data_IF_371496787098
#
_entry.id   IF_371496787098
#
_cell.length_a   1.000
_cell.length_b   1.000
_cell.length_c   1.000
_cell.angle_alpha   90.00
_cell.angle_beta   90.00
_cell.angle_gamma   90.00
#
_symmetry.space_group_name_H-M   'P 1'
#
loop_
_entity.id
_entity.type
_entity.pdbx_description
1 polymer ?
#
# COMPACT_ATOMS: atom_id res chain seq x y z
N UNK A 1 -6.31 20.16 -13.73
CA UNK A 1 -7.68 18.98 -12.87
C UNK A 1 -7.18 19.05 -11.37
N UNK A 2 -7.84 19.94 -10.38
CA UNK A 2 -8.11 19.89 -9.13
C UNK A 2 -7.46 18.06 -8.98
N UNK A 3 -7.08 17.97 -8.21
CA UNK A 3 -6.01 16.60 -7.66
C UNK A 3 -7.82 16.40 -6.58
N UNK A 4 -8.41 15.08 -6.76
CA UNK A 4 -9.15 14.97 -6.03
C UNK A 4 -8.90 14.67 -4.17
N UNK A 5 -9.95 14.92 -3.48
CA UNK A 5 -9.76 15.43 -1.74
C UNK A 5 -8.62 13.93 -1.52
N UNK A 6 -7.62 14.20 -1.14
CA UNK A 6 -6.62 12.90 -0.74
C UNK A 6 -6.86 12.29 0.14
N UNK A 7 -7.50 10.61 0.00
CA UNK A 7 -7.77 10.14 1.14
C UNK A 7 -7.41 10.31 2.18
N UNK A 8 -7.77 10.03 3.82
CA UNK A 8 -7.49 10.08 4.98
C UNK A 8 -6.11 9.76 4.88
N UNK A 9 -5.31 9.54 6.16
CA UNK A 9 -4.42 8.79 6.09
C UNK A 9 -4.88 7.67 7.24
N UNK A 10 -5.37 7.66 8.07
CA UNK A 10 -5.80 6.51 8.49
C UNK A 10 -6.37 5.67 7.82
N UNK A 11 -7.76 5.49 6.66
CA UNK A 11 -8.19 5.05 6.18
C UNK A 11 -7.10 4.24 4.88
N UNK A 12 -5.71 5.26 4.27
CA UNK A 12 -4.72 4.38 3.30
C UNK A 12 -3.76 3.55 4.50
N UNK A 13 -3.64 3.75 5.71
CA UNK A 13 -3.20 2.73 6.60
C UNK A 13 -3.72 1.38 6.99
N UNK A 14 -5.15 1.79 7.31
CA UNK A 14 -5.97 0.70 7.71
C UNK A 14 -6.25 -0.29 6.51
N UNK A 15 -6.18 -0.14 5.12
CA UNK A 15 -6.55 -0.43 3.58
C UNK A 15 -5.12 -1.00 3.45
N UNK A 16 -3.56 -0.35 3.81
CA UNK A 16 -2.43 -1.65 3.65
C UNK A 16 -2.11 -2.37 4.60
N UNK A 17 -2.65 -2.57 5.71
CA UNK A 17 -2.24 -3.26 6.78
C UNK A 17 -2.93 -4.43 6.55
N UNK A 18 -4.67 -4.57 6.14
CA UNK A 18 -5.23 -5.63 5.53
C UNK A 18 -4.88 -6.44 4.24
N UNK A 19 -4.08 -5.76 3.12
CA UNK A 19 -3.40 -6.09 2.30
C UNK A 19 -2.50 -7.18 2.99
N UNK A 20 -1.24 -6.64 3.37
CA UNK A 20 -0.17 -7.01 4.37
C UNK A 20 -0.21 -8.11 4.71
N UNK A 21 -1.51 -8.56 5.83
CA UNK A 21 -1.75 -9.40 6.03
C UNK A 21 -2.43 -10.66 5.56
N UNK A 22 -2.80 -10.40 4.03
CA UNK A 22 -3.36 -11.45 3.27
C UNK A 22 -5.15 -11.52 3.93
N UNK A 23 -5.49 -10.54 4.27
CA UNK A 23 -6.92 -10.64 4.82
C UNK A 23 -7.92 -10.29 3.85
N UNK A 24 -7.42 -9.34 2.89
CA UNK A 24 -7.95 -9.16 1.61
C UNK A 24 -6.88 -8.89 0.63
N UNK A 25 -6.97 -9.14 -0.59
CA UNK A 25 -6.26 -8.91 -1.93
C UNK A 25 -6.68 -6.99 -2.09
N UNK A 26 -5.97 -6.33 -2.91
CA UNK A 26 -5.63 -5.07 -3.24
C UNK A 26 -7.36 -4.64 -4.64
N UNK A 27 -7.46 -6.00 -4.98
CA UNK A 27 -8.64 -5.72 -6.02
C UNK A 27 -9.87 -5.92 -5.06
N UNK A 28 -10.00 -6.62 -4.14
CA UNK A 28 -11.39 -6.92 -3.02
C UNK A 28 -11.56 -5.81 -2.14
N UNK A 29 -10.25 -5.06 -1.94
CA UNK A 29 -10.36 -3.84 -1.41
C UNK A 29 -10.92 -2.93 -1.80
N UNK A 30 -10.46 -2.92 -3.15
CA UNK A 30 -10.42 -1.76 -3.95
C UNK A 30 -11.90 -1.71 -4.51
N UNK A 31 -12.77 -2.73 -4.82
CA UNK A 31 -14.15 -2.86 -5.22
C UNK A 31 -14.97 -2.45 -4.03
N UNK A 32 -14.56 -3.21 -2.62
CA UNK A 32 -15.47 -2.27 -1.78
C UNK A 32 -15.66 -0.86 -1.68
N UNK A 33 -14.28 -0.19 -1.63
CA UNK A 33 -14.10 1.22 -1.06
C UNK A 33 -14.53 1.75 -2.34
N UNK A 34 -14.86 1.20 -3.77
CA UNK A 34 -15.21 2.08 -5.17
C UNK A 34 -13.91 2.63 -5.36
N UNK A 35 -12.48 1.60 -4.84
CA UNK A 35 -11.23 2.53 -5.33
C UNK A 35 -10.52 1.80 -6.74
N UNK A 36 -9.67 2.72 -7.38
CA UNK A 36 -8.81 2.09 -8.35
C UNK A 36 -7.67 0.81 -7.55
N UNK A 37 -7.97 -0.02 -7.58
CA UNK A 37 -6.90 -1.20 -7.55
C UNK A 37 -5.38 -0.51 -7.67
N UNK A 38 -4.60 -0.10 -8.44
CA UNK A 38 -3.52 0.24 -8.58
C UNK A 38 -3.11 1.50 -7.35
N UNK A 39 -4.22 2.21 -6.99
CA UNK A 39 -4.12 3.14 -5.92
C UNK A 39 -4.09 2.33 -4.64
N UNK A 40 -4.39 1.50 -4.37
CA UNK A 40 -4.11 0.26 -3.16
C UNK A 40 -3.06 -0.28 -3.14
N UNK A 41 -2.49 -1.04 -4.67
CA UNK A 41 -0.92 -1.10 -4.79
C UNK A 41 -0.37 -0.19 -4.19
N UNK A 42 -0.28 0.71 -4.85
CA UNK A 42 0.97 2.04 -4.82
C UNK A 42 0.99 2.17 -3.34
N UNK A 43 -0.19 2.35 -2.41
CA UNK A 43 -0.30 2.49 -0.99
C UNK A 43 0.57 1.58 -0.64
N UNK A 44 0.24 0.06 -0.93
CA UNK A 44 1.36 -1.26 -0.15
C UNK A 44 2.62 -0.85 -0.25
N UNK A 45 2.80 -0.70 -1.59
CA UNK A 45 4.32 -0.51 -1.87
C UNK A 45 4.88 0.71 -1.41
N UNK A 46 4.48 1.87 -1.34
CA UNK A 46 4.97 2.68 -0.36
C UNK A 46 4.94 2.36 0.86
N UNK A 47 4.08 1.94 1.75
CA UNK A 47 4.83 1.52 3.38
C UNK A 47 5.32 0.64 3.16
N UNK A 48 6.00 -0.39 2.46
CA UNK A 48 6.66 -1.77 2.45
C UNK A 48 8.23 -0.99 2.13
N UNK A 49 7.99 0.29 0.82
CA UNK A 49 9.25 0.62 1.22
C UNK A 49 10.09 1.43 2.48
N UNK A 50 9.34 2.18 2.95
CA UNK A 50 9.61 2.93 3.98
C UNK A 50 9.37 2.36 5.63
N UNK A 51 8.89 1.25 5.56
CA UNK A 51 9.15 -0.04 6.50
C UNK A 51 10.89 -0.35 6.39
N UNK A 52 11.03 -0.68 4.93
CA UNK A 52 12.26 -1.78 4.38
C UNK A 52 13.30 -0.23 4.60
N UNK A 53 13.14 0.96 4.52
CA UNK A 53 14.50 2.48 5.08
C UNK A 53 14.33 2.26 6.49
N UNK A 54 12.97 2.25 6.88
CA UNK A 54 13.60 2.30 8.47
C UNK A 54 14.11 0.85 9.44
N UNK A 55 14.10 -0.06 8.81
CA UNK A 55 14.23 -1.01 9.46
C UNK A 55 15.56 -1.59 8.75
N UNK A 56 16.14 -0.90 8.18
CA UNK A 56 17.92 -1.64 7.44
C UNK A 56 17.40 -2.76 6.27
N UNK A 57 15.99 -2.92 6.18
CA UNK A 57 15.80 -4.05 5.41
C UNK A 57 15.75 -3.73 3.85
N UNK A 58 17.52 -3.23 3.32
CA UNK A 58 17.74 -3.45 2.20
C UNK A 58 17.52 -4.78 1.78
N UNK A 59 16.27 -4.97 0.72
CA UNK A 59 16.51 -6.01 -0.13
C UNK A 59 17.36 -6.25 -0.77
N UNK A 60 18.28 -7.84 -0.81
CA UNK A 60 19.13 -8.15 -0.66
C UNK A 60 19.37 -7.82 -2.71
N UNK A 61 20.16 -7.12 -3.53
CA UNK A 61 20.07 -6.87 -4.63
C UNK A 61 21.71 -7.12 -4.39
N UNK A 62 21.87 -8.74 -5.20
CA UNK A 62 23.26 -8.96 -5.21
C UNK A 62 23.92 -9.97 -4.66
N UNK A 63 24.56 -11.23 -4.97
CA UNK A 63 25.57 -11.92 -4.70
C UNK A 63 25.34 -13.26 -5.64
N UNK A 64 26.27 -12.66 -7.18
CA UNK A 64 27.03 -13.90 -7.77
C UNK A 64 25.91 -14.45 -8.65
#
# INVERSE_FOLDING_TARGET
>A
MPKGKPYPAEFKARATIEVMHAKKTANELAFEHDLNPNLVKNWVAKATFEIARVHGVRGRAGVQ
#
